data_IF_937789371018
#
_entry.id   IF_937789371018
#
_cell.length_a   1.000
_cell.length_b   1.000
_cell.length_c   1.000
_cell.angle_alpha   90.00
_cell.angle_beta   90.00
_cell.angle_gamma   90.00
#
_symmetry.space_group_name_H-M   'P 1'
#
loop_
_entity.id
_entity.type
_entity.pdbx_description
1 polymer ?
#
# COMPACT_ATOMS: atom_id res chain seq x y z
N UNK A 1 17.84 14.80 -1.05
CA UNK A 1 16.32 14.72 -1.85
C UNK A 1 15.24 14.22 -1.13
N UNK A 2 14.62 15.16 -1.10
CA UNK A 2 13.29 15.00 -0.35
C UNK A 2 12.40 14.00 -1.22
N UNK A 3 11.66 13.00 -0.68
CA UNK A 3 10.96 11.75 -1.02
C UNK A 3 9.85 12.31 -1.27
N UNK A 4 8.81 12.38 -2.43
CA UNK A 4 7.66 13.23 -2.68
C UNK A 4 6.83 11.79 -2.81
N UNK A 5 5.56 11.41 -1.89
CA UNK A 5 4.68 10.44 -1.40
C UNK A 5 3.51 11.20 -1.87
N UNK A 6 2.56 9.71 -2.55
CA UNK A 6 1.13 10.26 -2.96
C UNK A 6 0.63 8.99 -2.42
N UNK A 7 -0.66 9.55 -1.42
CA UNK A 7 -1.29 8.24 -0.68
C UNK A 7 -2.24 8.13 -1.12
N UNK A 8 -3.01 7.34 -2.08
CA UNK A 8 -4.50 6.68 -2.18
C UNK A 8 -5.07 5.85 -1.02
N UNK A 9 -6.44 6.68 -0.93
CA UNK A 9 -6.98 6.53 0.00
C UNK A 9 -6.46 7.24 1.20
N UNK A 10 -5.93 8.80 0.97
CA UNK A 10 -5.75 9.14 1.81
C UNK A 10 -6.54 9.79 3.45
N UNK A 11 -7.68 9.61 3.11
CA UNK A 11 -9.11 10.47 4.16
C UNK A 11 -9.49 8.79 4.92
N UNK A 12 -8.97 7.49 4.15
CA UNK A 12 -8.89 6.52 5.48
C UNK A 12 -7.68 6.75 6.55
N UNK A 13 -8.40 5.31 7.87
CA UNK A 13 -7.79 5.31 8.76
C UNK A 13 -6.17 5.26 8.61
N UNK A 14 -5.90 4.37 7.81
CA UNK A 14 -4.23 4.18 7.53
C UNK A 14 -3.92 5.47 6.71
N UNK A 15 -4.64 6.26 5.36
CA UNK A 15 -3.99 7.59 5.28
C UNK A 15 -3.94 8.88 5.58
N UNK A 16 -4.78 8.71 7.01
CA UNK A 16 -4.26 9.68 8.21
C UNK A 16 -2.88 9.44 8.85
N UNK A 17 -3.17 8.21 9.36
CA UNK A 17 -1.88 7.64 10.22
C UNK A 17 -0.54 7.93 9.12
N UNK A 18 -0.53 7.37 8.14
CA UNK A 18 1.18 7.78 6.82
C UNK A 18 1.17 9.17 6.58
N UNK A 19 0.21 10.04 6.84
CA UNK A 19 0.09 11.44 6.49
C UNK A 19 1.10 12.15 8.19
N UNK A 20 0.49 11.73 9.39
CA UNK A 20 0.75 12.21 10.59
C UNK A 20 2.84 11.48 10.56
N UNK A 21 2.88 9.95 10.66
CA UNK A 21 4.36 9.35 10.12
C UNK A 21 5.19 10.46 9.62
N UNK A 22 4.43 10.23 8.32
CA UNK A 22 5.39 11.31 7.22
C UNK A 22 5.85 12.69 7.52
N UNK A 23 4.65 13.28 8.03
CA UNK A 23 4.95 14.44 8.54
C UNK A 23 6.24 14.83 9.47
N UNK A 24 6.68 13.45 10.50
CA UNK A 24 7.55 13.93 11.68
C UNK A 24 9.27 13.65 11.11
N UNK A 25 9.16 12.96 9.47
CA UNK A 25 9.99 13.11 8.51
C UNK A 25 10.87 14.09 8.07
N UNK A 26 12.31 13.92 7.84
CA UNK A 26 12.60 15.26 7.10
C UNK A 26 13.39 14.62 5.68
N UNK A 27 13.23 13.18 5.01
CA UNK A 27 13.69 12.56 4.06
C UNK A 27 12.69 12.62 3.41
N UNK A 28 11.42 12.36 3.37
CA UNK A 28 10.17 12.15 3.17
C UNK A 28 8.86 13.54 2.83
N UNK A 29 7.72 13.54 1.72
CA UNK A 29 6.72 14.37 2.49
C UNK A 29 6.00 13.85 1.73
N UNK A 30 4.66 14.30 1.92
CA UNK A 30 3.70 13.77 1.03
C UNK A 30 3.16 15.34 0.30
N UNK A 31 2.69 14.65 -1.27
CA UNK A 31 2.90 15.80 -1.98
C UNK A 31 1.37 15.85 -2.34
N UNK A 32 0.88 14.99 -2.33
CA UNK A 32 -0.42 14.64 -2.83
C UNK A 32 -1.39 14.01 -2.39
N UNK A 33 -2.75 13.54 -2.19
CA UNK A 33 -3.92 12.36 -1.65
C UNK A 33 -4.57 12.83 -2.86
N UNK A 34 -5.24 10.71 -3.31
CA UNK A 34 -5.86 10.74 -3.80
C UNK A 34 -7.44 9.61 -3.04
N UNK A 35 -9.06 10.46 -3.43
CA UNK A 35 -9.48 9.53 -2.64
C UNK A 35 -11.05 10.13 -3.42
N UNK A 36 -11.76 9.61 -3.03
CA UNK A 36 -13.42 9.52 -3.54
C UNK A 36 -13.56 10.79 -4.02
N UNK A 37 -13.08 12.35 -3.74
CA UNK A 37 -13.37 13.58 -4.05
C UNK A 37 -12.76 14.07 -3.92
N UNK A 38 -12.25 15.43 -4.88
CA UNK A 38 -11.26 16.51 -4.65
C UNK A 38 -11.31 17.73 -3.77
N UNK A 39 -10.19 17.81 -3.32
CA UNK A 39 -10.38 18.57 -1.65
C UNK A 39 -8.66 18.71 -1.44
N UNK A 40 -8.47 19.33 -0.16
CA UNK A 40 -7.46 19.53 0.80
C UNK A 40 -7.80 18.73 2.42
N UNK A 41 -6.50 18.21 2.52
CA UNK A 41 -6.39 17.56 3.58
C UNK A 41 -5.15 18.28 4.32
N UNK A 42 -5.03 18.78 5.44
CA UNK A 42 -4.15 19.32 6.36
C UNK A 42 -2.69 20.06 5.31
N UNK A 43 -3.65 20.57 4.43
CA UNK A 43 -2.62 21.69 3.28
C UNK A 43 -2.19 20.29 2.18
N UNK A 44 -2.88 19.51 2.13
CA UNK A 44 -2.14 18.19 0.93
C UNK A 44 -3.57 18.39 0.00
N UNK A 45 -2.93 19.05 -0.81
CA UNK A 45 -3.92 18.45 -2.13
C UNK A 45 -4.72 17.11 -2.87
N UNK A 46 -5.76 17.12 -2.32
CA UNK A 46 -6.41 15.63 -2.59
C UNK A 46 -7.33 15.77 -4.22
N UNK A 47 -7.17 14.60 -4.93
CA UNK A 47 -8.01 14.36 -6.01
C UNK A 47 -8.35 12.93 -6.13
N UNK A 48 -9.21 13.31 -7.01
CA UNK A 48 -10.43 12.08 -7.62
C UNK A 48 -9.73 10.97 -8.11
N UNK A 49 -8.76 11.29 -8.92
CA UNK A 49 -8.30 10.29 -9.87
C UNK A 49 -6.28 10.78 -9.60
N UNK A 50 -5.54 9.57 -10.12
CA UNK A 50 -4.14 9.69 -10.10
C UNK A 50 -4.04 10.51 -11.50
N UNK A 51 -4.92 10.62 -12.63
CA UNK A 51 -4.51 11.45 -13.44
C UNK A 51 -4.44 13.01 -13.46
N UNK A 52 -4.77 13.52 -11.93
CA UNK A 52 -4.80 14.80 -12.42
C UNK A 52 -3.68 15.21 -11.29
N UNK A 53 -2.96 14.25 -11.18
CA UNK A 53 -1.24 14.97 -10.59
C UNK A 53 -0.26 15.10 -11.31
N UNK A 54 -0.68 15.48 -12.53
CA UNK A 54 1.03 16.07 -13.25
C UNK A 54 2.26 15.33 -13.17
N UNK A 55 2.26 14.22 -12.74
CA UNK A 55 3.25 12.88 -12.83
C UNK A 55 4.06 13.81 -11.00
N UNK A 56 3.37 14.74 -9.99
CA UNK A 56 4.33 15.33 -9.16
C UNK A 56 4.92 14.42 -7.86
N UNK A 57 5.09 12.96 -8.09
CA UNK A 57 5.28 11.97 -7.14
C UNK A 57 6.20 11.15 -6.92
N UNK A 58 6.90 10.76 -6.15
CA UNK A 58 7.90 9.40 -6.70
C UNK A 58 7.79 8.18 -6.42
N UNK A 59 6.14 7.62 -5.77
CA UNK A 59 5.50 6.79 -5.16
C UNK A 59 4.78 6.94 -4.87
N UNK A 60 3.84 5.88 -5.09
CA UNK A 60 2.46 5.69 -4.61
C UNK A 60 2.54 4.98 -3.34
N UNK A 61 1.58 5.22 -2.33
CA UNK A 61 1.41 4.09 -1.31
C UNK A 61 -0.44 4.19 -1.19
N UNK A 62 -0.82 2.66 -1.30
CA UNK A 62 -2.44 2.44 -1.85
C UNK A 62 -2.63 1.85 -0.52
N UNK A 63 -3.78 2.34 0.27
CA UNK A 63 -4.39 1.79 1.14
C UNK A 63 -5.71 2.31 0.74
N UNK A 64 -6.64 1.72 0.07
CA UNK A 64 -7.93 2.03 -0.61
C UNK A 64 -9.14 0.78 -0.91
N UNK A 65 -9.26 0.79 -2.20
CA UNK A 65 -10.15 -0.44 -2.10
C UNK A 65 -9.57 -1.08 -3.67
N UNK A 66 -9.95 -2.19 -3.76
CA UNK A 66 -9.22 -3.01 -5.13
C UNK A 66 -10.01 -2.31 -6.34
N UNK A 67 -10.96 -1.49 -6.45
CA UNK A 67 -11.23 -1.10 -7.67
C UNK A 67 -10.21 0.57 -7.70
N UNK A 68 -9.87 0.89 -6.77
CA UNK A 68 -9.24 2.34 -7.09
C UNK A 68 -7.79 1.85 -7.35
N UNK A 69 -7.06 0.69 -6.69
CA UNK A 69 -5.91 0.02 -6.85
C UNK A 69 -6.02 -0.53 -8.79
N UNK A 70 -7.11 -1.21 -9.22
CA UNK A 70 -7.33 -1.21 -10.66
C UNK A 70 -7.26 -0.04 -11.64
N UNK A 71 -7.61 1.18 -11.19
CA UNK A 71 -7.60 2.58 -12.06
C UNK A 71 -6.05 2.77 -11.94
N UNK A 72 -5.07 2.81 -10.55
CA UNK A 72 -4.19 3.02 -10.64
C UNK A 72 -3.17 2.62 -11.31
N UNK A 73 -2.95 0.97 -11.29
CA UNK A 73 -1.71 -0.03 -12.24
C UNK A 73 -2.14 1.07 -13.80
N UNK A 74 -2.68 1.04 -14.15
CA UNK A 74 -2.31 1.62 -15.40
C UNK A 74 -1.47 3.20 -15.74
N UNK A 75 -2.15 3.85 -14.38
CA UNK A 75 -1.53 5.47 -14.43
C UNK A 75 0.26 5.15 -14.13
N UNK A 76 0.11 3.99 -13.28
CA UNK A 76 1.41 3.59 -12.33
C UNK A 76 2.48 3.07 -13.94
N UNK A 77 2.13 2.66 -14.69
CA UNK A 77 2.90 1.90 -15.55
C UNK A 77 3.29 3.12 -16.25
N UNK A 78 2.33 3.93 -17.06
CA UNK A 78 2.40 4.67 -18.13
C UNK A 78 3.80 5.97 -17.28
N UNK A 79 3.40 6.44 -16.37
CA UNK A 79 4.15 6.97 -15.78
C UNK A 79 5.61 6.85 -15.34
N UNK A 80 6.45 5.05 -15.14
CA UNK A 80 7.08 4.59 -14.39
C UNK A 80 7.08 4.96 -13.25
N UNK A 81 5.69 5.59 -12.51
CA UNK A 81 5.86 5.32 -11.13
C UNK A 81 5.46 4.41 -10.23
N UNK A 82 6.25 4.13 -9.21
CA UNK A 82 6.61 2.76 -8.87
C UNK A 82 5.21 2.72 -7.42
N UNK A 83 4.54 1.93 -7.35
CA UNK A 83 3.55 1.79 -6.08
C UNK A 83 3.50 0.66 -4.97
N UNK A 84 3.06 0.42 -3.95
CA UNK A 84 3.19 0.04 -2.55
C UNK A 84 1.70 -0.26 -2.29
N UNK A 85 1.38 -1.44 -3.07
CA UNK A 85 0.08 -2.06 -2.35
C UNK A 85 -0.33 -2.67 -1.29
N UNK A 86 -1.34 -2.24 -0.75
CA UNK A 86 -1.33 -2.62 0.87
C UNK A 86 -2.96 -2.83 0.79
N UNK A 87 -3.67 -2.61 0.03
CA UNK A 87 -5.35 -2.72 -0.46
C UNK A 87 -5.66 -4.17 -0.24
N UNK A 88 -6.69 -4.79 0.62
CA UNK A 88 -6.84 -6.14 0.45
C UNK A 88 -8.33 -6.84 0.26
N UNK A 89 -8.50 -7.86 -0.29
CA UNK A 89 -9.33 -8.13 -0.81
C UNK A 89 -9.42 -8.31 -2.51
N UNK A 90 -8.17 -8.44 -3.12
CA UNK A 90 -7.98 -7.86 -4.14
C UNK A 90 -8.27 -9.43 -4.98
N UNK A 91 -9.00 -9.27 -6.27
CA UNK A 91 -9.20 -10.94 -6.98
C UNK A 91 -8.04 -11.35 -7.29
N UNK A 92 -8.24 -12.45 -7.92
CA UNK A 92 -6.93 -13.25 -8.47
C UNK A 92 -6.59 -12.67 -10.05
N UNK A 93 -7.53 -12.00 -10.90
CA UNK A 93 -6.99 -11.41 -11.84
C UNK A 93 -6.47 -10.30 -11.70
N UNK A 94 -6.87 -9.09 -10.60
CA UNK A 94 -6.29 -8.00 -10.48
C UNK A 94 -4.83 -8.50 -9.87
N UNK A 95 -4.40 -9.43 -8.99
CA UNK A 95 -3.13 -9.89 -8.25
C UNK A 95 -2.36 -10.00 -9.26
N UNK A 96 -2.85 -10.85 -10.55
CA UNK A 96 -2.18 -11.18 -11.58
C UNK A 96 -1.50 -9.48 -12.87
N UNK A 97 -2.64 -8.56 -12.94
CA UNK A 97 -2.11 -7.86 -13.38
C UNK A 97 -1.31 -6.97 -12.65
N UNK A 98 -0.87 -6.88 -11.17
CA UNK A 98 0.06 -6.84 -10.32
C UNK A 98 1.60 -7.24 -10.51
N UNK A 99 1.67 -8.19 -10.79
CA UNK A 99 2.42 -9.38 -11.08
C UNK A 99 3.04 -8.59 -12.34
N UNK A 100 1.97 -8.79 -13.43
CA UNK A 100 2.54 -8.13 -14.70
C UNK A 100 3.00 -7.06 -14.61
N UNK A 101 2.68 -6.19 -14.00
CA UNK A 101 3.10 -4.69 -13.48
C UNK A 101 4.44 -4.50 -12.95
N UNK A 102 5.22 -5.60 -12.38
CA UNK A 102 6.13 -5.53 -11.18
C UNK A 102 7.12 -5.61 -12.48
N UNK A 103 6.84 -6.21 -13.76
CA UNK A 103 8.23 -6.48 -14.94
C UNK A 103 8.42 -5.18 -15.37
N UNK A 104 7.36 -3.89 -15.48
CA UNK A 104 7.60 -2.78 -16.21
C UNK A 104 8.33 -1.30 -15.00
N UNK A 105 7.60 -1.48 -13.58
CA UNK A 105 7.67 -0.78 -12.44
C UNK A 105 8.34 -1.37 -11.01
N UNK A 106 8.76 -0.70 -10.16
CA UNK A 106 8.77 -1.08 -9.17
C UNK A 106 7.60 -1.17 -8.15
N UNK A 107 7.53 -2.50 -7.93
CA UNK A 107 6.14 -2.65 -6.82
C UNK A 107 6.13 -3.84 -5.74
N UNK A 108 5.93 -3.10 -4.75
CA UNK A 108 5.96 -3.67 -3.68
C UNK A 108 4.46 -3.73 -3.07
N UNK A 109 4.02 -5.50 -2.94
CA UNK A 109 2.76 -6.04 -2.50
C UNK A 109 2.54 -6.24 -0.95
N UNK A 110 1.90 -6.02 -0.02
CA UNK A 110 1.81 -6.32 1.35
C UNK A 110 0.33 -6.20 1.62
N UNK A 111 -0.58 -7.57 1.85
CA UNK A 111 -1.33 -7.09 2.51
C UNK A 111 -1.44 -6.81 4.38
N UNK A 112 -0.63 -7.21 4.78
CA UNK A 112 -0.43 -6.79 6.25
C UNK A 112 1.43 -6.10 6.40
N UNK A 113 1.07 -4.57 6.86
CA UNK A 113 2.57 -4.59 7.53
C UNK A 113 2.69 -4.28 8.73
N UNK A 114 2.23 -4.99 9.72
CA UNK A 114 2.49 -4.88 10.94
C UNK A 114 3.77 -5.93 11.20
N UNK A 115 4.95 -5.36 11.77
CA UNK A 115 6.23 -6.29 12.13
C UNK A 115 5.38 -7.18 13.48
N UNK A 116 4.68 -6.72 14.31
CA UNK A 116 4.31 -7.87 15.43
C UNK A 116 3.86 -9.65 14.79
N UNK A 117 2.75 -8.97 13.71
CA UNK A 117 2.40 -9.76 12.65
C UNK A 117 3.19 -11.07 12.02
N UNK A 118 4.30 -10.10 11.28
CA UNK A 118 5.47 -10.78 10.42
C UNK A 118 6.28 -11.38 11.62
N UNK A 119 6.68 -11.26 13.00
CA UNK A 119 7.36 -11.56 14.25
C UNK A 119 6.76 -13.40 14.32
N UNK A 120 5.63 -13.05 14.57
CA UNK A 120 4.57 -13.77 15.08
C UNK A 120 4.74 -14.97 13.97
N UNK A 121 4.33 -14.52 12.43
CA UNK A 121 4.20 -15.83 11.60
C UNK A 121 5.65 -16.36 11.62
N UNK A 122 6.59 -15.36 11.55
CA UNK A 122 7.89 -16.25 11.56
C UNK A 122 8.46 -17.40 13.31
N UNK A 123 8.16 -17.21 14.18
CA UNK A 123 8.33 -17.91 15.25
C UNK A 123 7.26 -18.86 15.14
N UNK A 124 5.94 -19.02 14.43
CA UNK A 124 4.77 -19.90 14.44
C UNK A 124 5.85 -20.75 13.42
N UNK A 125 6.46 -20.46 12.28
CA UNK A 125 7.22 -21.34 10.92
C UNK A 125 8.05 -22.09 12.25
N UNK A 126 9.16 -21.52 12.78
CA UNK A 126 10.08 -22.31 13.29
C UNK A 126 8.99 -23.50 14.52
N UNK A 127 8.23 -22.99 14.99
CA UNK A 127 8.06 -23.64 15.97
C UNK A 127 7.54 -25.05 15.55
N UNK A 128 6.34 -24.75 14.19
CA UNK A 128 5.68 -26.08 13.58
C UNK A 128 6.95 -26.69 12.73
N UNK A 129 7.97 -26.13 12.28
CA UNK A 129 9.23 -26.99 11.91
C UNK A 129 10.30 -27.62 13.16
N UNK A 130 10.25 -27.60 14.19
CA UNK A 130 10.85 -27.77 15.46
C UNK A 130 9.92 -29.26 16.10
N UNK A 131 8.87 -28.99 15.92
CA UNK A 131 7.42 -29.74 16.52
C UNK A 131 7.71 -30.86 15.66
N UNK A 132 7.33 -30.60 14.00
CA UNK A 132 7.15 -31.53 13.30
C UNK A 132 6.04 -32.28 13.60
N UNK A 133 5.23 -33.06 12.57
CA UNK A 133 3.85 -33.65 12.46
C UNK A 133 3.56 -34.49 13.50
N UNK A 134 3.92 -34.73 14.50
CA UNK A 134 3.55 -35.18 16.10
C UNK A 134 2.54 -34.35 15.97
N UNK A 135 2.31 -32.71 16.28
CA UNK A 135 1.73 -32.19 16.67
C UNK A 135 0.80 -31.36 15.82
N UNK A 136 -0.51 -31.32 16.12
CA UNK A 136 -1.64 -30.26 15.02
C UNK A 136 -1.33 -28.91 15.47
N UNK A 137 -1.82 -28.49 14.61
CA UNK A 137 -1.46 -27.00 14.65
C UNK A 137 -2.61 -26.05 14.59
N UNK A 138 -3.47 -25.26 15.17
CA UNK A 138 -4.53 -24.70 15.25
C UNK A 138 -4.00 -23.12 15.14
N UNK A 139 -5.00 -22.24 13.95
CA UNK A 139 -4.51 -20.86 14.09
C UNK A 139 -6.24 -20.59 14.21
N UNK A 140 -6.21 -19.70 15.20
CA UNK A 140 -7.61 -18.93 15.64
C UNK A 140 -6.95 -17.12 16.01
N UNK A 141 -8.18 -16.60 14.81
CA UNK A 141 -7.71 -15.57 14.46
C UNK A 141 -8.94 -14.93 14.68
N UNK A 142 -9.08 -12.99 15.49
CA UNK A 142 -9.94 -12.29 15.81
C UNK A 142 -10.10 -11.43 15.44
N UNK A 143 -11.11 -10.50 14.57
CA UNK A 143 -10.95 -9.43 13.88
C UNK A 143 -12.50 -8.89 14.65
#
# INVERSE_FOLDING_TARGET
MIKKRIIQGIGGRMGHVLCEMIAQREDCRVVAGVDMKDGEMNGIPVYDSLDKLDGKGDVVIDFSAPAAVEKALPYCEAHKLPIVVCTTGLSEELQLKIVQLSRSIPVFKSANMSMGINVLSELCKRASAILGANYDIEIVEQH
#
